data_IF_745461256778
#
_entry.id   IF_745461256778
#
_cell.length_a   1.000
_cell.length_b   1.000
_cell.length_c   1.000
_cell.angle_alpha   90.00
_cell.angle_beta   90.00
_cell.angle_gamma   90.00
#
_symmetry.space_group_name_H-M   'P 1'
#
loop_
_entity.id
_entity.type
_entity.pdbx_description
1 polymer ?
#
# COMPACT_ATOMS: atom_id res chain seq x y z
N UNK A 1 -4.01 13.06 -14.74
CA UNK A 1 -2.66 13.23 -13.67
C UNK A 1 -2.22 12.96 -14.65
N UNK A 2 -0.69 13.86 -14.30
CA UNK A 2 0.19 13.30 -15.23
C UNK A 2 0.75 12.26 -15.16
N UNK A 3 1.36 11.35 -16.60
CA UNK A 3 1.48 10.27 -16.79
C UNK A 3 3.14 10.11 -17.01
N UNK A 4 3.94 11.38 -16.88
CA UNK A 4 5.26 11.44 -16.78
C UNK A 4 6.04 10.83 -16.41
N UNK A 5 6.34 10.79 -14.96
CA UNK A 5 7.51 9.97 -13.74
C UNK A 5 7.51 8.58 -14.09
N UNK A 6 8.64 8.04 -13.32
CA UNK A 6 8.87 6.93 -14.17
C UNK A 6 8.03 5.81 -12.28
N UNK A 7 7.59 5.35 -12.96
CA UNK A 7 6.96 4.06 -11.96
C UNK A 7 7.49 3.46 -11.92
N UNK A 8 8.41 2.68 -11.08
CA UNK A 8 8.74 1.18 -10.23
C UNK A 8 7.85 -0.24 -10.56
N UNK A 9 6.58 0.50 -10.29
CA UNK A 9 5.38 -0.42 -10.36
C UNK A 9 5.86 -2.05 -9.81
N UNK A 10 6.66 -2.65 -9.00
CA UNK A 10 6.85 -3.44 -8.31
C UNK A 10 7.59 -3.06 -7.01
N UNK A 11 7.03 -1.19 -6.12
CA UNK A 11 7.76 -0.76 -5.63
C UNK A 11 7.37 -1.55 -4.41
N UNK A 12 8.20 -2.38 -3.72
CA UNK A 12 7.52 -3.37 -2.62
C UNK A 12 9.01 -3.31 -1.74
N UNK A 13 8.98 -3.82 -0.46
CA UNK A 13 10.05 -3.58 0.42
C UNK A 13 11.17 -4.90 -0.17
N UNK A 14 10.57 -5.95 -0.64
CA UNK A 14 11.82 -6.74 -1.17
C UNK A 14 12.66 -6.95 -2.14
N UNK A 15 12.04 -5.76 -2.71
CA UNK A 15 12.52 -5.39 -4.04
C UNK A 15 13.62 -3.92 -4.11
N UNK A 16 14.26 -4.10 -2.18
CA UNK A 16 15.37 -2.87 -1.93
C UNK A 16 16.23 -3.92 -1.18
N UNK A 17 16.70 -3.38 -1.30
CA UNK A 17 18.20 -4.47 -1.06
C UNK A 17 18.88 -2.86 -0.19
N UNK A 18 19.48 -3.47 0.89
CA UNK A 18 20.59 -2.94 1.60
C UNK A 18 21.67 -3.26 1.74
N UNK A 19 22.97 -2.72 1.36
CA UNK A 19 24.18 -3.06 1.64
C UNK A 19 24.91 -2.43 3.25
N UNK A 20 25.76 -2.99 3.00
CA UNK A 20 26.86 -2.86 4.87
C UNK A 20 26.50 -1.54 5.21
N UNK A 21 26.82 -0.20 4.53
CA UNK A 21 26.10 0.59 4.61
C UNK A 21 24.75 1.71 4.61
N UNK A 22 23.80 0.94 4.35
CA UNK A 22 22.40 0.76 5.10
C UNK A 22 21.86 1.70 3.63
N UNK A 23 22.97 1.63 2.13
CA UNK A 23 22.57 2.49 1.06
C UNK A 23 21.60 1.44 0.48
N UNK A 24 20.10 1.75 -0.16
CA UNK A 24 19.59 1.19 -0.64
C UNK A 24 19.55 0.68 -2.40
N UNK A 25 19.35 -0.21 -2.92
CA UNK A 25 19.81 -0.59 -4.03
C UNK A 25 17.69 -1.14 -4.57
N UNK A 26 17.78 -0.90 -5.65
CA UNK A 26 16.58 -1.11 -6.32
C UNK A 26 16.96 -2.28 -7.24
N UNK A 27 16.20 -3.11 -7.25
CA UNK A 27 16.00 -4.51 -7.97
C UNK A 27 14.17 -4.71 -8.31
N UNK A 28 14.82 -5.43 -9.72
CA UNK A 28 13.31 -5.99 -10.57
C UNK A 28 12.68 -4.74 -11.18
N UNK A 29 13.10 -3.78 -11.24
CA UNK A 29 12.64 -2.84 -12.38
C UNK A 29 13.02 -2.52 -13.71
N UNK A 30 12.75 -3.44 -14.53
CA UNK A 30 12.83 -4.05 -15.63
C UNK A 30 10.99 -3.80 -16.41
N UNK A 31 10.35 -3.78 -15.03
CA UNK A 31 8.75 -3.47 -15.34
C UNK A 31 8.41 -2.02 -15.45
N UNK A 32 9.64 -1.32 -15.26
CA UNK A 32 9.20 0.19 -15.30
C UNK A 32 8.58 0.58 -16.44
N UNK A 33 7.22 1.96 -16.53
CA UNK A 33 7.09 2.57 -17.50
C UNK A 33 6.37 3.51 -17.25
N UNK A 34 6.38 4.82 -17.45
CA UNK A 34 5.77 6.20 -17.31
C UNK A 34 4.31 5.97 -16.93
N UNK A 35 3.97 6.57 -15.72
CA UNK A 35 2.52 7.07 -14.90
C UNK A 35 2.73 8.17 -14.05
N UNK A 36 1.47 7.96 -13.23
CA UNK A 36 1.22 8.72 -12.19
C UNK A 36 1.95 8.71 -11.22
N UNK A 37 2.95 10.00 -10.44
CA UNK A 37 3.41 9.14 -8.82
C UNK A 37 2.44 8.76 -7.92
N UNK A 38 1.85 8.70 -7.69
CA UNK A 38 0.78 8.16 -6.54
C UNK A 38 0.99 7.00 -6.64
N UNK A 39 1.20 6.19 -7.89
CA UNK A 39 1.12 4.94 -8.04
C UNK A 39 1.67 3.83 -7.15
N UNK A 40 3.20 3.93 -6.96
CA UNK A 40 4.14 3.74 -6.01
C UNK A 40 4.23 3.68 -4.81
N UNK A 41 3.99 4.62 -4.36
CA UNK A 41 3.77 5.34 -3.22
C UNK A 41 2.20 4.24 -2.67
N UNK A 42 1.31 4.21 -3.07
CA UNK A 42 0.30 3.55 -2.93
C UNK A 42 0.76 2.20 -2.49
N UNK A 43 1.26 1.79 -3.48
CA UNK A 43 1.98 0.50 -3.91
C UNK A 43 3.00 0.12 -2.21
N UNK A 44 3.73 0.71 -2.15
CA UNK A 44 4.50 0.45 -0.83
C UNK A 44 3.78 0.74 0.36
N UNK A 45 3.33 1.84 0.74
CA UNK A 45 2.99 2.15 1.68
C UNK A 45 1.55 1.36 2.37
N UNK A 46 0.79 0.56 1.53
CA UNK A 46 -0.29 0.29 1.53
C UNK A 46 0.05 -1.46 1.51
N UNK A 47 1.16 -1.40 0.98
CA UNK A 47 1.56 -3.06 1.08
C UNK A 47 0.64 -3.94 2.25
N UNK A 48 0.16 -5.13 2.11
CA UNK A 48 -0.67 -5.88 2.94
C UNK A 48 0.56 -6.86 4.11
N UNK A 49 1.38 -6.89 3.38
CA UNK A 49 2.58 -7.97 4.41
C UNK A 49 2.97 -7.41 5.03
N UNK A 50 3.53 -5.76 4.59
CA UNK A 50 4.19 -4.81 5.10
C UNK A 50 4.10 -4.38 7.22
N UNK A 51 2.38 -4.58 6.82
CA UNK A 51 1.67 -3.74 8.21
C UNK A 51 2.11 -2.77 8.67
N UNK A 52 2.56 -1.36 7.58
CA UNK A 52 2.85 -0.14 8.47
C UNK A 52 1.82 0.18 9.07
N UNK A 53 2.13 1.05 9.98
CA UNK A 53 1.24 1.73 10.88
C UNK A 53 0.31 2.91 10.20
N UNK A 54 -0.61 3.54 11.02
CA UNK A 54 -1.30 4.72 10.02
C UNK A 54 -0.33 5.95 10.49
N UNK A 55 0.46 6.01 11.45
CA UNK A 55 1.62 7.26 12.00
C UNK A 55 2.45 7.00 11.18
N UNK A 56 3.27 6.17 10.46
CA UNK A 56 4.52 5.68 9.61
C UNK A 56 3.92 6.29 7.97
N UNK A 57 2.78 5.72 8.11
CA UNK A 57 2.50 6.13 6.50
C UNK A 57 1.98 7.45 6.46
N UNK A 58 1.27 8.12 8.01
CA UNK A 58 1.53 9.77 6.71
C UNK A 58 2.58 10.63 7.27
N UNK A 59 3.14 9.69 7.88
CA UNK A 59 4.50 10.85 7.95
C UNK A 59 5.57 10.31 6.76
N UNK A 60 5.42 9.42 6.29
CA UNK A 60 6.15 9.40 5.03
C UNK A 60 5.22 9.39 3.93
N UNK A 61 4.10 9.60 3.62
CA UNK A 61 3.31 10.11 2.68
C UNK A 61 3.63 12.03 3.00
N UNK A 62 4.07 12.63 3.78
CA UNK A 62 4.43 14.30 3.59
C UNK A 62 5.68 14.09 3.55
N UNK A 63 6.49 13.43 4.07
CA UNK A 63 7.93 13.53 3.29
C UNK A 63 7.87 13.32 2.12
N UNK A 64 7.50 12.34 1.69
CA UNK A 64 7.38 12.45 -0.02
C UNK A 64 6.63 13.44 -0.82
N UNK A 65 5.64 13.81 -0.11
CA UNK A 65 4.87 15.44 -1.00
C UNK A 65 6.01 16.48 -0.42
N UNK A 66 6.83 17.03 0.52
CA UNK A 66 7.53 17.63 0.59
C UNK A 66 9.24 17.40 -0.60
N UNK A 67 9.34 16.19 -0.64
CA UNK A 67 10.66 15.87 -1.43
C UNK A 67 10.08 15.74 -2.93
N UNK A 68 8.84 15.98 -3.24
CA UNK A 68 8.49 15.69 -4.61
C UNK A 68 7.94 16.95 -5.25
N UNK A 69 8.19 17.74 -4.58
CA UNK A 69 8.35 19.75 -4.46
C UNK A 69 9.29 19.85 -5.46
N UNK A 70 10.37 18.98 -4.91
CA UNK A 70 12.11 19.44 -5.66
C UNK A 70 12.33 19.18 -6.96
N UNK A 71 11.36 18.28 -7.38
CA UNK A 71 11.29 17.27 -8.87
C UNK A 71 10.20 17.86 -9.99
N UNK A 72 8.84 18.66 -9.30
CA UNK A 72 8.21 19.05 -10.26
C UNK A 72 7.06 19.64 -9.29
N UNK A 73 6.13 20.24 -10.11
CA UNK A 73 4.89 20.96 -9.34
C UNK A 73 3.93 19.87 -8.97
N UNK A 74 3.93 20.05 -7.87
CA UNK A 74 2.58 19.49 -6.74
C UNK A 74 1.26 20.14 -6.36
N UNK A 75 -0.17 19.40 -6.37
CA UNK A 75 -1.17 20.07 -6.39
C UNK A 75 -0.91 20.62 -4.68
N UNK A 76 -2.03 21.05 -4.04
CA UNK A 76 -2.17 21.30 -2.55
C UNK A 76 -2.02 20.01 -1.72
N UNK A 77 -1.44 19.99 -0.46
CA UNK A 77 -1.66 18.79 0.26
C UNK A 77 -2.71 18.43 0.25
N UNK A 78 -3.73 18.50 0.73
CA UNK A 78 -5.70 18.24 0.68
C UNK A 78 -5.55 17.46 -0.78
N UNK A 79 -5.19 18.22 -1.84
CA UNK A 79 -5.77 17.45 -3.34
C UNK A 79 -4.62 16.27 -3.46
N UNK A 80 -3.42 16.28 -3.00
CA UNK A 80 -2.28 15.42 -2.90
C UNK A 80 -2.98 13.88 -2.18
N UNK A 81 -3.52 14.33 -0.97
CA UNK A 81 -3.91 12.87 -0.43
C UNK A 81 -5.13 12.54 -0.89
N UNK A 82 -5.38 13.49 -0.88
CA UNK A 82 -7.61 12.92 -1.82
C UNK A 82 -7.11 12.08 -3.18
N UNK A 83 -6.11 12.49 -3.86
CA UNK A 83 -5.92 11.82 -5.17
C UNK A 83 -4.87 10.38 -4.61
N UNK A 84 -3.98 10.38 -3.80
CA UNK A 84 -3.14 9.38 -3.34
C UNK A 84 -4.48 8.07 -2.68
N UNK A 85 -5.55 8.75 -1.95
CA UNK A 85 -6.33 7.71 -1.68
C UNK A 85 -7.08 6.79 -2.33
N UNK A 86 -7.42 7.57 -3.48
CA UNK A 86 -7.81 7.18 -5.19
C UNK A 86 -7.21 5.54 -6.01
N UNK A 87 -5.70 5.92 -5.66
CA UNK A 87 -4.84 5.07 -6.05
C UNK A 87 -4.76 3.89 -4.80
N UNK A 88 -4.31 4.30 -3.76
CA UNK A 88 -4.66 3.60 -2.23
C UNK A 88 -5.64 2.48 -2.54
N UNK A 89 -7.15 2.72 -2.53
CA UNK A 89 -8.21 2.00 -2.84
C UNK A 89 -8.17 1.58 -4.46
N UNK A 90 -7.77 1.71 -5.40
CA UNK A 90 -7.22 0.86 -6.85
C UNK A 90 -6.15 0.09 -6.59
N UNK A 91 -5.57 0.01 -5.48
CA UNK A 91 -4.27 -0.85 -5.41
C UNK A 91 -4.65 -2.03 -4.93
N UNK A 92 -5.51 -1.60 -3.34
CA UNK A 92 -6.14 -2.45 -2.54
C UNK A 92 -7.03 -3.18 -3.10
N UNK A 93 -7.90 -3.27 -4.46
CA UNK A 93 -8.76 -4.20 -4.93
C UNK A 93 -8.07 -5.08 -6.34
N UNK A 94 -7.09 -4.22 -6.54
CA UNK A 94 -6.21 -5.04 -7.70
C UNK A 94 -5.23 -5.94 -6.79
N UNK A 95 -4.61 -5.71 -5.31
CA UNK A 95 -4.20 -7.05 -4.87
C UNK A 95 -5.25 -8.22 -4.37
N UNK A 96 -6.56 -7.39 -3.57
CA UNK A 96 -6.91 -8.39 -3.40
C UNK A 96 -7.79 -9.13 -4.25
N UNK A 97 -7.72 -8.81 -5.28
CA UNK A 97 -8.37 -9.69 -6.47
C UNK A 97 -7.03 -10.81 -7.01
N UNK A 98 -6.23 -10.45 -7.23
CA UNK A 98 -4.68 -11.05 -7.49
C UNK A 98 -4.34 -12.20 -6.40
N UNK A 99 -4.81 -11.65 -4.69
CA UNK A 99 -4.75 -12.64 -3.56
C UNK A 99 -5.55 -13.80 -3.74
N UNK A 100 -7.19 -13.40 -3.86
CA UNK A 100 -8.17 -14.36 -4.25
C UNK A 100 -7.97 -15.34 -5.14
N UNK A 101 -7.27 -14.77 -6.34
CA UNK A 101 -7.14 -16.08 -7.31
C UNK A 101 -5.97 -16.85 -6.96
N UNK A 102 -4.76 -16.26 -6.54
CA UNK A 102 -3.59 -16.97 -5.98
C UNK A 102 -4.01 -17.59 -4.91
N UNK A 103 -4.58 -16.70 -4.18
CA UNK A 103 -5.22 -18.34 -2.84
C UNK A 103 -5.64 -19.12 -3.18
N UNK A 104 -6.97 -19.13 -3.51
CA UNK A 104 -7.78 -20.25 -4.05
C UNK A 104 -7.88 -20.78 -5.20
N UNK A 105 -7.14 -20.37 -5.86
CA UNK A 105 -7.41 -21.31 -7.30
C UNK A 105 -5.90 -22.20 -7.45
N UNK A 106 -4.56 -21.41 -7.25
CA UNK A 106 -3.23 -21.59 -7.70
C UNK A 106 -2.82 -22.22 -5.66
N UNK A 107 -3.68 -22.13 -4.83
CA UNK A 107 -3.43 -22.49 -3.63
C UNK A 107 -2.13 -22.40 -3.12
N UNK A 108 -1.95 -21.10 -3.04
CA UNK A 108 -0.59 -20.74 -2.68
C UNK A 108 -1.03 -19.81 -1.85
N UNK A 109 -0.77 -20.30 0.08
CA UNK A 109 -0.82 -20.01 1.21
C UNK A 109 -0.52 -18.60 1.30
N UNK A 110 0.70 -18.30 1.47
CA UNK A 110 1.06 -16.69 1.66
C UNK A 110 0.44 -15.38 0.99
N UNK A 111 -0.85 -15.83 -0.59
CA UNK A 111 -1.58 -15.07 -0.79
C UNK A 111 -2.82 -15.28 0.29
N UNK A 112 -3.44 -16.38 0.33
CA UNK A 112 -4.57 -16.16 1.76
C UNK A 112 -4.16 -15.85 3.09
N UNK A 113 -2.81 -15.76 3.58
CA UNK A 113 -2.37 -14.83 4.92
C UNK A 113 -2.05 -13.34 4.72
N UNK A 114 -1.85 -12.79 2.95
CA UNK A 114 -1.96 -11.28 2.61
C UNK A 114 -3.82 -11.23 2.52
N UNK A 115 -4.85 -11.48 2.95
CA UNK A 115 -6.23 -11.16 2.52
C UNK A 115 -6.70 -10.62 3.61
N UNK A 116 -6.33 -10.90 4.82
CA UNK A 116 -7.02 -10.37 6.22
C UNK A 116 -6.75 -8.87 6.42
N UNK A 117 -4.81 -8.78 6.12
CA UNK A 117 -4.32 -7.22 6.35
C UNK A 117 -4.91 -6.64 5.00
N UNK A 118 -4.95 -6.85 3.93
CA UNK A 118 -5.59 -6.04 2.84
C UNK A 118 -7.23 -6.21 2.86
N UNK A 119 -7.73 -6.32 3.26
CA UNK A 119 -9.41 -6.12 4.03
C UNK A 119 -8.91 -5.33 4.81
N UNK A 120 -8.53 -4.82 5.99
CA UNK A 120 -7.72 -4.23 6.94
C UNK A 120 -7.63 -2.57 6.10
N UNK A 121 -6.48 -2.64 5.06
CA UNK A 121 -6.40 -1.40 4.13
C UNK A 121 -7.49 -1.01 3.80
N UNK A 122 -8.44 -2.16 3.02
CA UNK A 122 -9.51 -1.61 2.48
C UNK A 122 -10.43 -0.81 3.49
N UNK A 123 -10.82 -1.20 4.61
CA UNK A 123 -11.58 -0.53 5.65
C UNK A 123 -11.22 0.76 5.89
N UNK A 124 -9.95 1.24 6.22
CA UNK A 124 -9.27 2.06 6.59
C UNK A 124 -9.04 3.28 5.12
N UNK A 125 -9.01 2.92 4.48
CA UNK A 125 -9.64 3.83 3.27
C UNK A 125 -10.32 4.35 2.76
N UNK A 126 -11.54 3.30 2.92
CA UNK A 126 -13.58 3.71 2.76
C UNK A 126 -13.83 4.73 4.02
N UNK A 127 -12.67 4.72 5.05
CA UNK A 127 -13.21 5.80 6.41
C UNK A 127 -13.37 7.12 5.54
N UNK A 128 -12.41 7.27 4.30
CA UNK A 128 -12.39 8.60 3.64
C UNK A 128 -13.99 9.17 2.99
N UNK A 129 -14.99 7.83 3.10
CA UNK A 129 -15.91 8.31 2.52
C UNK A 129 -16.58 8.78 1.43
N UNK A 130 -17.51 9.27 0.74
CA UNK A 130 -17.93 9.83 -0.58
C UNK A 130 -17.34 10.99 -0.89
N UNK A 131 -16.74 11.61 -0.01
CA UNK A 131 -15.97 13.35 -0.20
C UNK A 131 -14.44 13.17 -1.10
N UNK A 132 -14.22 11.76 -1.29
CA UNK A 132 -13.04 11.39 -1.66
C UNK A 132 -13.42 10.60 -2.94
N UNK A 133 -14.40 9.36 -2.81
CA UNK A 133 -15.30 8.69 -3.17
C UNK A 133 -16.42 9.07 -3.80
N UNK A 134 -16.79 9.83 -5.06
CA UNK A 134 -18.29 10.02 -5.13
C UNK A 134 -18.96 9.01 -5.79
N UNK A 135 -19.30 7.92 -4.97
CA UNK A 135 -19.56 6.52 -6.06
C UNK A 135 -20.21 5.85 -4.52
N UNK A 136 -21.15 6.48 -4.75
CA UNK A 136 -22.19 5.32 -3.18
C UNK A 136 -22.52 4.04 -3.28
N UNK A 137 -22.94 3.78 -4.27
CA UNK A 137 -23.60 2.10 -4.55
C UNK A 137 -22.01 1.47 -4.58
N UNK A 138 -21.03 1.75 -5.26
CA UNK A 138 -19.45 1.27 -5.12
C UNK A 138 -19.23 1.05 -3.45
N UNK A 139 -19.06 2.37 -2.35
CA UNK A 139 -18.38 1.85 -1.20
C UNK A 139 -19.51 1.32 -0.42
N UNK A 140 -20.80 1.27 -0.59
CA UNK A 140 -21.72 0.29 -0.02
C UNK A 140 -21.43 -0.93 0.10
N UNK A 141 -21.22 -1.30 -1.52
CA UNK A 141 -20.73 -2.52 -1.98
C UNK A 141 -19.53 -3.23 -1.27
N UNK A 142 -18.43 -2.22 -1.52
CA UNK A 142 -17.53 -2.43 -0.88
C UNK A 142 -17.04 -2.39 1.10
N UNK A 143 -17.67 -1.66 1.34
CA UNK A 143 -18.16 -2.18 2.98
C UNK A 143 -18.65 -3.08 3.25
N UNK A 144 -19.46 -4.03 2.78
CA UNK A 144 -20.42 -5.07 2.74
C UNK A 144 -19.79 -6.14 2.80
N UNK A 145 -18.79 -6.12 1.27
CA UNK A 145 -17.65 -6.87 1.16
C UNK A 145 -16.66 -7.18 2.27
N UNK A 146 -16.60 -5.85 3.34
CA UNK A 146 -15.46 -6.16 4.47
C UNK A 146 -16.28 -6.11 5.76
N UNK A 147 -17.23 -6.72 5.95
CA UNK A 147 -18.20 -7.05 7.13
C UNK A 147 -18.78 -8.84 7.04
N UNK A 148 -17.95 -9.30 5.69
CA UNK A 148 -18.69 -10.67 5.24
C UNK A 148 -17.92 -11.62 6.44
N UNK A 149 -18.83 -12.49 7.17
CA UNK A 149 -18.37 -13.20 8.10
C UNK A 149 -17.07 -13.94 8.07
N UNK A 150 -16.81 -14.44 7.00
CA UNK A 150 -15.20 -14.60 6.90
C UNK A 150 -14.18 -13.99 7.08
N UNK A 151 -14.88 -12.25 7.15
CA UNK A 151 -13.38 -11.26 7.22
C UNK A 151 -13.70 -10.55 8.38
N UNK A 152 -15.19 -10.69 9.24
CA UNK A 152 -15.38 -10.68 10.89
C UNK A 152 -14.69 -10.66 12.06
N UNK A 153 -14.10 -11.80 11.87
CA UNK A 153 -13.09 -12.22 12.55
C UNK A 153 -11.70 -11.95 12.48
N UNK A 154 -11.03 -11.35 11.48
CA UNK A 154 -10.20 -10.43 11.29
C UNK A 154 -9.77 -9.27 11.92
N UNK A 155 -10.06 -9.20 12.97
CA UNK A 155 -9.78 -7.95 14.08
C UNK A 155 -8.33 -7.95 14.41
N UNK A 156 -7.27 -8.20 13.61
CA UNK A 156 -6.06 -8.81 14.34
C UNK A 156 -5.92 -7.23 15.51
N UNK A 157 -5.26 -7.49 16.95
CA UNK A 157 -4.98 -6.95 17.67
C UNK A 157 -4.04 -5.57 17.28
N UNK A 158 -4.03 -4.21 17.39
CA UNK A 158 -3.25 -3.67 17.30
C UNK A 158 -1.92 -3.96 17.38
N UNK A 159 -0.84 -4.04 16.81
CA UNK A 159 0.50 -4.26 17.48
C UNK A 159 0.99 -2.78 17.57
N UNK A 160 0.78 -2.41 18.72
CA UNK A 160 1.45 -1.44 19.55
C UNK A 160 2.81 -1.59 19.35
N UNK A 161 3.96 -1.67 17.94
CA UNK A 161 5.32 -1.35 18.42
C UNK A 161 5.73 -0.25 18.44
N UNK A 162 5.40 0.26 19.42
CA UNK A 162 6.68 1.77 20.15
C UNK A 162 7.62 1.48 20.13
N UNK A 163 8.17 0.57 19.35
CA UNK A 163 9.76 0.43 19.31
C UNK A 163 10.22 1.07 18.23
N UNK A 164 11.18 2.05 17.92
CA UNK A 164 12.03 2.41 16.91
C UNK A 164 12.20 1.07 15.46
N UNK A 165 11.25 1.27 14.49
CA UNK A 165 11.67 0.66 13.35
C UNK A 165 12.97 1.61 12.47
N UNK A 166 13.62 0.73 12.98
CA UNK A 166 15.25 0.52 12.21
C UNK A 166 14.65 -0.41 11.33
N UNK A 167 14.50 -0.22 10.03
CA UNK A 167 14.59 -0.92 8.75
C UNK A 167 16.15 -1.93 9.00
N UNK A 168 16.53 -2.54 8.95
CA UNK A 168 17.53 -3.28 9.16
C UNK A 168 17.63 -4.40 8.21
N UNK A 169 18.62 -4.73 7.24
CA UNK A 169 18.57 -5.82 6.36
C UNK A 169 17.74 -7.39 6.79
N UNK A 170 18.19 -7.27 8.05
CA UNK A 170 17.62 -8.40 8.83
C UNK A 170 16.09 -8.58 8.44
N UNK A 171 15.69 -7.40 8.70
CA UNK A 171 13.90 -6.81 8.79
C UNK A 171 12.92 -7.30 7.48
N UNK A 172 14.18 -6.75 6.38
CA UNK A 172 13.73 -7.03 4.72
C UNK A 172 13.60 -8.52 4.72
N UNK A 173 14.85 -9.05 4.91
CA UNK A 173 14.84 -10.62 4.48
C UNK A 173 14.10 -11.88 5.39
N UNK A 174 13.75 -11.66 6.41
CA UNK A 174 13.42 -12.66 7.46
C UNK A 174 11.97 -12.62 7.19
N UNK A 175 11.41 -11.79 6.14
CA UNK A 175 10.29 -11.81 5.82
C UNK A 175 9.21 -13.52 4.97
N UNK A 176 10.24 -14.40 4.73
CA UNK A 176 10.15 -15.69 4.31
C UNK A 176 11.06 -16.64 4.41
N UNK A 177 10.93 -17.64 5.00
CA UNK A 177 11.57 -18.85 4.69
C UNK A 177 11.33 -19.45 3.86
#
# INVERSE_FOLDING_TARGET
EPMDSFLYRDFQARNIMLDANDHPYFIDFQGGRKGPFYYDLASFLWQASAKYSFKLRRELVYEYYDALKNYTEVPSVRHFVNRLSLFVLFRTLQVLGAYGFRGYFERKKHFLDSIPPAIQNLRDVLKMGEKVFPYPYMLEMLRRLTELPRFAQLEQPAVNRADGFRITAQNIYRAHP
#
